data_IF_590969938263
#
_entry.id   IF_590969938263
#
_cell.length_a   1.000
_cell.length_b   1.000
_cell.length_c   1.000
_cell.angle_alpha   90.00
_cell.angle_beta   90.00
_cell.angle_gamma   90.00
#
_symmetry.space_group_name_H-M   'P 1'
#
loop_
_entity.id
_entity.type
_entity.pdbx_description
1 polymer ?
#
# COMPACT_ATOMS: atom_id res chain seq x y z
N UNK A 1 3.89 19.64 -24.92
CA UNK A 1 4.59 18.01 -25.54
C UNK A 1 4.20 17.32 -24.21
N UNK A 2 3.40 16.50 -23.86
CA UNK A 2 2.99 15.97 -22.56
C UNK A 2 3.96 15.17 -22.04
N UNK A 3 4.60 15.28 -21.20
CA UNK A 3 5.67 14.10 -20.32
C UNK A 3 4.78 12.77 -20.41
N UNK A 4 5.72 11.88 -20.96
CA UNK A 4 5.27 10.09 -20.98
C UNK A 4 5.61 9.96 -19.94
N UNK A 5 4.90 10.41 -18.78
CA UNK A 5 5.81 9.96 -17.57
C UNK A 5 5.52 8.61 -17.22
N UNK A 6 6.74 7.92 -17.24
CA UNK A 6 7.34 6.64 -17.45
C UNK A 6 6.51 5.38 -15.77
N UNK A 7 6.03 6.39 -15.08
CA UNK A 7 5.58 5.65 -13.85
C UNK A 7 4.52 6.14 -13.78
N UNK A 8 3.29 5.78 -14.50
CA UNK A 8 1.86 6.35 -14.48
C UNK A 8 0.54 5.10 -14.36
N UNK A 9 -0.64 5.17 -13.94
CA UNK A 9 -1.25 4.49 -13.45
C UNK A 9 -2.58 5.09 -13.38
N UNK A 10 -3.56 4.56 -13.65
CA UNK A 10 -5.13 4.88 -13.13
C UNK A 10 -5.07 4.30 -11.63
N UNK A 11 -5.67 4.31 -10.39
CA UNK A 11 -5.84 3.52 -9.43
C UNK A 11 -7.62 2.76 -9.67
N UNK A 12 -6.97 1.25 -9.09
CA UNK A 12 -8.04 0.44 -9.00
C UNK A 12 -9.28 0.82 -8.21
N UNK A 13 -10.58 -0.07 -8.78
CA UNK A 13 -11.54 1.04 -8.35
C UNK A 13 -11.85 0.44 -6.53
N UNK A 14 -11.30 -0.81 -6.12
CA UNK A 14 -11.39 -0.75 -4.97
C UNK A 14 -9.51 -1.91 -5.13
N UNK A 15 -8.76 -1.55 -4.02
CA UNK A 15 -7.39 -2.21 -3.94
C UNK A 15 -6.43 -1.46 -3.27
N UNK A 16 -5.30 -2.06 -3.84
CA UNK A 16 -3.81 -1.25 -3.47
C UNK A 16 -2.90 -1.18 -4.60
N UNK A 17 -2.22 0.16 -4.32
CA UNK A 17 -1.38 0.74 -5.14
C UNK A 17 0.37 0.47 -4.40
N UNK A 18 1.13 -0.27 -4.87
CA UNK A 18 2.92 0.15 -4.14
C UNK A 18 3.72 1.14 -5.20
N UNK A 19 3.93 1.84 -5.00
CA UNK A 19 4.47 3.21 -6.33
C UNK A 19 6.40 2.74 -5.91
N UNK A 20 6.63 2.60 -7.09
CA UNK A 20 8.33 3.00 -6.88
C UNK A 20 8.40 3.78 -6.71
N UNK A 21 9.27 3.89 -5.18
CA UNK A 21 9.43 4.96 -4.54
C UNK A 21 11.14 4.91 -4.53
N UNK A 22 11.63 4.24 -4.80
CA UNK A 22 13.33 3.35 -4.07
C UNK A 22 13.29 2.74 -2.69
N UNK A 23 14.42 2.66 -2.01
CA UNK A 23 14.03 2.43 -0.83
C UNK A 23 13.18 3.18 0.23
N UNK A 24 12.10 2.82 0.16
CA UNK A 24 10.87 3.59 1.05
C UNK A 24 9.54 3.17 0.74
N UNK A 25 8.63 3.80 1.74
CA UNK A 25 7.21 3.06 1.49
C UNK A 25 6.36 4.31 0.85
N UNK A 26 5.22 4.27 -0.28
CA UNK A 26 4.33 4.81 -0.51
C UNK A 26 3.33 3.55 -0.89
N UNK A 27 2.27 3.70 -0.26
CA UNK A 27 1.19 3.21 -0.10
C UNK A 27 -0.44 3.48 -0.52
N UNK A 28 -0.80 3.60 -1.87
CA UNK A 28 -2.26 3.84 -1.74
C UNK A 28 -3.03 2.87 -1.58
N UNK A 29 -4.07 3.10 -0.70
CA UNK A 29 -5.22 2.09 -0.48
C UNK A 29 -6.69 2.44 -1.19
N UNK A 30 -7.08 2.11 -2.03
CA UNK A 30 -8.75 2.59 -2.66
C UNK A 30 -9.78 1.47 -1.75
N UNK A 31 -10.50 1.85 -0.78
CA UNK A 31 -11.46 1.61 -0.34
C UNK A 31 -13.00 1.00 -1.31
N UNK A 32 -12.73 1.77 -2.33
CA UNK A 32 -14.45 2.06 -2.80
C UNK A 32 -14.76 2.80 -2.68
N UNK A 33 -16.15 3.50 -3.63
CA UNK A 33 -16.67 4.70 -3.38
C UNK A 33 -16.34 5.88 -3.06
N UNK A 34 -15.33 6.15 -4.02
CA UNK A 34 -14.61 7.29 -3.64
C UNK A 34 -14.05 7.79 -2.36
N UNK A 35 -12.94 6.71 -1.75
CA UNK A 35 -12.24 6.97 -0.74
C UNK A 35 -11.01 6.51 -1.00
N UNK A 36 -9.78 7.16 -0.46
CA UNK A 36 -8.16 6.75 -0.62
C UNK A 36 -7.55 7.29 0.51
N UNK A 37 -7.15 6.32 0.99
CA UNK A 37 -6.00 6.20 1.72
C UNK A 37 -4.59 6.25 1.55
N UNK A 38 -3.85 7.17 2.28
CA UNK A 38 -2.24 7.17 1.64
C UNK A 38 -1.78 6.68 3.02
N UNK A 39 -0.82 5.72 2.78
CA UNK A 39 0.48 5.22 3.87
C UNK A 39 1.29 5.29 3.40
N UNK A 40 2.20 6.36 4.27
CA UNK A 40 3.49 6.70 3.99
C UNK A 40 3.69 7.74 2.63
N UNK A 41 4.66 8.52 2.97
CA UNK A 41 5.11 8.83 1.13
C UNK A 41 6.72 8.90 1.39
N UNK A 42 6.98 8.66 -0.05
CA UNK A 42 8.03 9.04 -0.22
C UNK A 42 8.37 9.51 -1.92
N UNK A 43 7.65 11.02 -2.21
CA UNK A 43 8.01 11.68 -3.45
C UNK A 43 9.70 12.48 -3.73
N UNK A 44 10.16 11.62 -3.93
CA UNK A 44 11.54 12.69 -4.37
C UNK A 44 11.70 13.60 -5.56
N UNK A 45 12.49 14.24 -5.29
CA UNK A 45 13.15 15.35 -6.81
C UNK A 45 13.51 14.45 -7.66
N UNK A 46 14.47 13.15 -7.62
CA UNK A 46 14.32 12.46 -8.52
C UNK A 46 13.47 12.15 -9.52
N UNK A 47 12.00 12.19 -9.08
CA UNK A 47 10.92 11.81 -10.13
C UNK A 47 10.79 12.73 -11.15
N UNK A 48 11.44 13.75 -10.69
CA UNK A 48 10.85 15.45 -11.98
C UNK A 48 11.94 15.31 -13.10
N UNK A 49 12.68 14.09 -13.21
CA UNK A 49 14.26 13.82 -14.08
C UNK A 49 13.74 13.01 -15.21
N UNK A 50 13.76 13.25 -16.75
CA UNK A 50 13.25 12.86 -17.69
C UNK A 50 13.83 11.22 -17.75
N UNK A 51 14.22 10.26 -16.97
CA UNK A 51 14.61 8.94 -17.09
C UNK A 51 14.39 8.71 -15.38
N UNK A 52 13.34 9.29 -15.17
CA UNK A 52 13.06 8.50 -13.89
C UNK A 52 12.41 7.26 -13.25
N UNK A 53 13.44 6.63 -12.92
CA UNK A 53 12.56 4.98 -12.45
C UNK A 53 11.78 5.06 -11.08
N UNK A 54 11.48 6.17 -10.25
CA UNK A 54 10.82 6.52 -9.20
C UNK A 54 9.41 7.79 -9.35
N UNK A 55 8.57 7.34 -8.82
CA UNK A 55 7.10 7.58 -8.93
C UNK A 55 7.34 9.25 -8.44
N UNK A 56 6.55 10.04 -9.12
CA UNK A 56 6.39 11.09 -8.66
C UNK A 56 4.96 11.26 -8.15
N UNK A 57 4.62 10.52 -6.59
CA UNK A 57 3.26 10.18 -6.01
C UNK A 57 2.44 11.40 -5.63
N UNK A 58 2.85 12.68 -5.77
CA UNK A 58 2.25 13.63 -5.13
C UNK A 58 1.09 14.12 -6.41
N UNK A 59 2.46 14.37 -7.64
CA UNK A 59 1.64 14.37 -8.99
C UNK A 59 0.39 13.20 -9.13
N UNK A 60 0.97 12.11 -8.98
CA UNK A 60 -0.23 11.26 -9.40
C UNK A 60 -1.63 11.20 -8.46
N UNK A 61 -1.37 11.22 -7.41
CA UNK A 61 -2.03 11.40 -6.33
C UNK A 61 -3.05 12.23 -6.57
N UNK A 62 -2.30 13.79 -7.10
CA UNK A 62 -3.73 14.91 -7.75
C UNK A 62 -4.25 14.90 -9.01
N UNK A 63 -3.88 13.87 -9.75
CA UNK A 63 -4.46 13.30 -11.23
C UNK A 63 -5.46 12.35 -10.88
N UNK A 64 -5.41 11.43 -9.99
CA UNK A 64 -5.79 9.96 -9.67
C UNK A 64 -6.70 10.43 -8.56
N UNK A 65 -6.29 10.70 -7.15
CA UNK A 65 -7.84 10.77 -6.31
C UNK A 65 -9.54 11.47 -6.93
N UNK A 66 -10.60 11.27 -6.57
CA UNK A 66 -11.49 11.37 -6.46
C UNK A 66 -11.61 13.09 -6.52
N UNK A 67 -12.67 13.74 -7.12
CA UNK A 67 -13.39 15.04 -6.77
C UNK A 67 -14.21 15.03 -6.31
N UNK A 68 -14.88 14.91 -5.46
CA UNK A 68 -16.08 15.09 -4.45
C UNK A 68 -16.88 16.54 -4.92
N UNK A 69 -16.21 17.15 -5.02
CA UNK A 69 -16.81 18.73 -5.30
C UNK A 69 -16.40 18.96 -6.82
N UNK A 70 -16.00 17.78 -7.42
CA UNK A 70 -15.92 18.26 -8.72
C UNK A 70 -14.42 19.08 -9.50
N UNK A 71 -13.50 19.39 -8.90
CA UNK A 71 -12.48 20.19 -8.61
C UNK A 71 -11.16 19.45 -7.65
N UNK A 72 -11.61 19.17 -6.23
CA UNK A 72 -10.30 19.50 -5.54
C UNK A 72 -9.52 17.60 -5.05
N UNK A 73 -8.65 17.30 -5.41
CA UNK A 73 -8.47 15.96 -4.98
C UNK A 73 -8.76 15.87 -3.97
N UNK A 74 -9.46 14.90 -3.43
CA UNK A 74 -9.45 14.37 -2.00
C UNK A 74 -8.92 13.00 -1.75
N UNK A 75 -8.01 13.15 -0.54
CA UNK A 75 -7.36 12.08 0.35
C UNK A 75 -8.05 11.86 1.33
N UNK A 76 -8.88 11.26 1.77
CA UNK A 76 -9.59 10.81 2.82
C UNK A 76 -8.87 10.98 4.29
N UNK A 77 -7.91 9.57 3.99
CA UNK A 77 -6.88 9.54 5.28
C UNK A 77 -5.53 9.77 4.63
N UNK A 78 -4.47 10.58 5.14
CA UNK A 78 -3.39 10.12 4.95
C UNK A 78 -2.66 9.32 6.78
N UNK A 79 -1.87 8.72 6.65
CA UNK A 79 -1.17 7.79 7.48
C UNK A 79 0.39 8.06 7.84
N UNK A 80 0.99 8.43 8.88
CA UNK A 80 2.47 7.87 8.84
C UNK A 80 2.78 7.09 9.57
N UNK A 81 3.54 5.97 9.52
CA UNK A 81 4.40 4.72 9.92
C UNK A 81 5.13 5.28 10.78
N UNK A 82 6.16 5.78 10.77
CA UNK A 82 7.13 7.06 11.71
C UNK A 82 7.64 8.12 10.73
N UNK A 83 8.79 9.05 11.30
CA UNK A 83 8.87 10.12 10.53
C UNK A 83 10.56 9.91 10.04
N UNK A 84 10.67 8.68 9.57
CA UNK A 84 12.09 8.82 9.16
C UNK A 84 11.99 8.99 7.45
N UNK A 85 12.82 9.47 7.03
CA UNK A 85 12.74 10.49 5.34
C UNK A 85 12.29 9.18 4.30
N UNK A 86 12.36 8.14 4.51
CA UNK A 86 11.92 7.59 3.60
C UNK A 86 9.97 7.17 3.58
N UNK A 87 10.07 7.59 4.58
CA UNK A 87 8.46 7.07 4.70
C UNK A 87 7.62 8.32 4.58
N UNK A 88 8.14 9.84 4.85
CA UNK A 88 7.44 10.96 4.89
C UNK A 88 8.25 12.38 3.87
N UNK A 89 9.11 12.07 3.14
CA UNK A 89 9.64 12.36 2.20
C UNK A 89 8.26 12.67 1.29
N UNK A 90 8.59 14.66 0.95
CA UNK A 90 7.62 15.45 0.08
C UNK A 90 6.17 15.93 0.64
N UNK A 91 6.41 15.36 2.04
CA UNK A 91 5.03 15.72 2.60
C UNK A 91 4.85 17.31 2.97
N UNK A 92 6.21 17.82 3.18
CA UNK A 92 5.57 19.26 2.91
C UNK A 92 5.03 19.65 1.73
N UNK A 93 5.65 19.07 0.52
CA UNK A 93 4.96 19.66 -0.78
C UNK A 93 3.40 19.05 -1.29
N UNK A 94 3.39 18.00 -0.66
CA UNK A 94 1.98 17.57 -0.62
C UNK A 94 0.78 18.29 0.48
N UNK A 95 1.62 19.01 1.15
CA UNK A 95 0.46 20.40 2.21
C UNK A 95 0.70 21.68 0.98
N UNK A 96 1.26 21.51 0.61
CA UNK A 96 1.17 22.73 -0.30
C UNK A 96 1.00 22.89 -1.92
N UNK A 97 0.73 21.27 -2.06
CA UNK A 97 -0.43 20.60 -3.25
C UNK A 97 -1.80 21.06 -3.26
N UNK A 98 -2.72 20.83 -4.43
CA UNK A 98 -3.87 20.91 -4.15
C UNK A 98 -4.88 20.04 -3.30
N UNK A 99 -3.97 18.96 -2.87
CA UNK A 99 -4.97 18.08 -2.37
C UNK A 99 -5.91 18.28 -1.18
N UNK A 100 -6.81 17.86 -1.03
CA UNK A 100 -7.48 18.22 0.56
C UNK A 100 -7.36 16.92 1.28
N UNK A 101 -6.36 16.85 2.68
CA UNK A 101 -6.33 15.81 2.99
C UNK A 101 -7.52 15.63 4.23
N UNK A 102 -8.36 14.53 4.60
CA UNK A 102 -9.68 14.35 5.28
C UNK A 102 -8.84 15.06 6.69
N UNK A 103 -8.37 13.14 6.99
CA UNK A 103 -8.14 12.73 8.48
C UNK A 103 -6.42 12.16 8.53
N UNK A 104 -5.45 12.91 9.09
CA UNK A 104 -4.39 12.22 9.50
C UNK A 104 -4.40 11.33 11.00
N UNK A 105 -3.61 10.29 10.43
CA UNK A 105 -3.41 9.18 11.49
C UNK A 105 -1.92 9.68 12.19
N UNK A 106 -1.38 9.82 13.23
CA UNK A 106 -0.44 9.90 14.09
C UNK A 106 -0.09 8.98 15.23
N UNK A 107 1.48 8.16 15.25
CA UNK A 107 1.95 7.60 16.47
C UNK A 107 2.72 9.01 17.35
N UNK A 108 2.51 8.40 18.67
CA UNK A 108 2.80 9.59 19.89
C UNK A 108 4.38 9.47 19.64
N UNK A 109 4.70 8.75 18.88
CA UNK A 109 6.39 8.42 18.60
C UNK A 109 6.72 9.82 18.17
N UNK A 110 6.06 10.54 17.61
CA UNK A 110 6.96 11.92 17.21
C UNK A 110 6.52 13.17 17.65
N UNK A 111 6.31 13.21 18.82
CA UNK A 111 6.35 13.74 19.64
C UNK A 111 7.58 13.55 20.94
N UNK A 112 8.18 12.53 20.93
CA UNK A 112 9.38 11.67 21.94
C UNK A 112 10.52 12.38 21.13
N UNK A 113 10.78 12.45 19.72
CA UNK A 113 11.37 12.36 18.58
C UNK A 113 11.82 14.11 19.05
N UNK A 114 11.30 15.02 18.85
CA UNK A 114 11.39 16.30 19.34
C UNK A 114 12.39 16.21 20.68
N UNK A 115 12.33 15.61 21.44
CA UNK A 115 12.60 15.48 23.15
C UNK A 115 14.04 14.72 23.07
N UNK A 116 14.43 13.93 21.75
CA UNK A 116 15.42 13.85 21.40
C UNK A 116 16.92 13.90 21.02
N UNK A 117 17.83 14.46 21.15
CA UNK A 117 18.78 15.31 20.41
C UNK A 117 19.43 14.71 18.89
N UNK A 118 18.36 14.06 17.94
CA UNK A 118 18.91 13.64 16.94
C UNK A 118 17.63 14.63 16.15
N UNK A 119 18.20 15.28 15.31
CA UNK A 119 18.01 16.20 13.98
C UNK A 119 16.48 15.67 13.19
N UNK A 120 15.05 15.92 13.40
CA UNK A 120 13.78 15.29 12.12
C UNK A 120 14.99 15.76 10.77
N UNK A 121 13.73 15.51 10.14
CA UNK A 121 13.69 15.74 9.06
C UNK A 121 13.04 17.19 8.48
N UNK A 122 13.31 17.78 7.18
CA UNK A 122 12.33 18.57 6.71
C UNK A 122 10.74 18.91 7.11
N UNK A 123 10.66 17.05 6.31
CA UNK A 123 9.41 17.10 6.33
C UNK A 123 8.43 16.22 7.00
N UNK A 124 9.32 15.39 8.09
CA UNK A 124 8.85 15.03 9.59
C UNK A 124 8.30 16.28 10.53
N UNK A 125 9.12 17.56 10.56
CA UNK A 125 8.68 18.76 11.38
C UNK A 125 7.83 19.07 10.73
N UNK A 126 7.28 19.02 9.38
CA UNK A 126 6.07 19.87 8.74
C UNK A 126 4.94 18.86 9.05
N UNK A 127 5.11 18.00 8.85
CA UNK A 127 4.05 16.77 9.43
C UNK A 127 3.62 16.80 11.10
N UNK A 128 4.91 16.82 12.01
CA UNK A 128 4.31 17.36 13.15
C UNK A 128 3.55 18.55 13.17
N UNK A 129 3.96 19.77 12.61
CA UNK A 129 3.26 21.01 12.55
C UNK A 129 2.03 21.05 12.25
N UNK A 130 1.75 19.85 10.92
CA UNK A 130 0.43 19.87 10.63
C UNK A 130 -0.46 19.17 12.01
N UNK A 131 0.38 17.90 12.23
CA UNK A 131 -0.67 17.00 13.39
C UNK A 131 -0.86 17.94 14.69
N UNK A 132 -0.15 18.94 14.97
CA UNK A 132 -0.42 19.81 16.10
C UNK A 132 -1.31 21.09 15.68
N UNK A 133 -1.42 21.75 14.39
CA UNK A 133 -2.35 22.42 14.29
C UNK A 133 -4.32 21.79 13.61
N UNK A 134 -3.66 20.31 14.08
CA UNK A 134 -4.92 19.93 13.96
C UNK A 134 -5.50 19.06 15.18
N UNK A 135 -4.82 18.35 16.13
CA UNK A 135 -5.33 18.76 17.28
C UNK A 135 -5.71 19.94 17.76
N UNK A 136 -4.83 21.46 17.26
CA UNK A 136 -5.55 22.90 18.42
C UNK A 136 -6.88 23.18 17.69
N UNK A 137 -7.19 22.77 16.31
CA UNK A 137 -8.42 22.70 15.59
C UNK A 137 -9.42 21.55 16.20
N UNK A 138 -8.80 21.15 16.61
CA UNK A 138 -9.90 19.82 16.98
C UNK A 138 -10.57 20.16 18.73
N UNK A 139 -9.68 20.34 19.40
CA UNK A 139 -10.37 20.79 20.55
C UNK A 139 -10.95 22.43 20.85
N UNK A 140 -10.71 23.27 19.76
CA UNK A 140 -11.44 23.99 19.29
C UNK A 140 -12.87 24.35 18.69
N UNK A 141 -12.97 22.49 17.93
CA UNK A 141 -14.25 22.29 17.32
C UNK A 141 -15.14 21.57 18.70
N UNK A 142 -14.41 21.49 19.57
CA UNK A 142 -14.77 20.32 20.81
C UNK A 142 -15.85 21.58 21.98
N UNK A 143 -14.62 22.39 21.97
CA UNK A 143 -15.08 24.03 22.78
C UNK A 143 -16.33 24.75 22.23
N UNK A 144 -16.60 24.60 20.96
CA UNK A 144 -18.11 25.12 20.56
C UNK A 144 -18.85 23.98 20.11
N UNK A 145 -18.62 22.62 21.00
CA UNK A 145 -19.73 21.86 20.56
C UNK A 145 -20.09 21.00 19.42
N UNK A 146 -19.05 20.90 18.58
CA UNK A 146 -19.36 20.71 17.37
C UNK A 146 -18.26 19.59 17.10
N UNK A 147 -18.16 18.64 15.74
CA UNK A 147 -17.27 17.57 15.12
C UNK A 147 -15.97 18.41 14.49
N UNK A 148 -15.00 18.00 14.32
CA UNK A 148 -13.53 18.77 13.69
C UNK A 148 -14.38 18.22 12.11
N UNK A 149 -14.21 19.68 11.58
CA UNK A 149 -14.23 19.53 9.66
C UNK A 149 -13.11 18.56 9.53
N UNK A 150 -13.46 17.77 7.99
CA UNK A 150 -12.38 17.60 7.13
C UNK A 150 -11.82 18.43 6.74
N UNK A 151 -10.29 18.14 6.89
CA UNK A 151 -9.08 19.24 6.57
C UNK A 151 -8.57 18.87 8.00
N UNK A 152 -9.38 18.80 9.32
CA UNK A 152 -8.86 19.13 10.35
C UNK A 152 -8.94 18.18 11.78
N UNK A 153 -9.79 16.94 10.85
CA UNK A 153 -9.55 15.78 11.45
C UNK A 153 -7.73 15.10 11.85
N UNK A 154 -7.80 14.48 13.06
CA UNK A 154 -6.67 13.88 13.81
C UNK A 154 -7.15 12.49 14.35
N UNK A 155 -6.18 11.38 14.66
CA UNK A 155 -6.40 10.29 15.27
C UNK A 155 -4.85 9.46 15.77
N UNK A 156 -4.87 9.99 16.90
CA UNK A 156 -3.94 8.87 17.37
C UNK A 156 -3.68 7.87 18.03
N UNK A 157 -2.67 7.08 17.31
CA UNK A 157 -2.68 5.70 17.30
C UNK A 157 -1.32 5.37 17.97
N UNK A 158 -2.03 4.56 19.33
CA UNK A 158 -1.44 4.02 19.85
C UNK A 158 -0.73 4.82 21.54
N UNK A 159 0.17 3.92 21.93
CA UNK A 159 0.50 4.16 23.84
C UNK A 159 1.42 5.20 23.70
N UNK A 160 1.38 6.23 24.89
CA UNK A 160 2.43 7.12 24.90
C UNK A 160 2.79 7.41 27.13
N UNK A 161 3.24 6.93 27.54
CA UNK A 161 3.51 6.73 29.40
C UNK A 161 3.66 8.67 28.86
N UNK A 162 4.40 9.37 28.70
CA UNK A 162 4.30 10.73 28.90
C UNK A 162 3.76 11.47 27.97
N UNK A 163 2.46 11.36 27.70
CA UNK A 163 0.95 11.65 27.02
C UNK A 163 1.01 13.25 27.31
N UNK A 164 0.77 13.38 29.15
CA UNK A 164 0.69 14.80 29.58
C UNK A 164 1.21 15.67 29.34
N UNK A 165 2.58 15.53 28.81
CA UNK A 165 3.73 16.47 27.82
C UNK A 165 3.34 17.02 27.07
N UNK A 166 2.65 16.53 26.19
CA UNK A 166 2.03 16.49 24.74
C UNK A 166 0.85 17.50 23.93
N UNK A 167 0.64 18.54 23.36
CA UNK A 167 -0.19 18.95 23.19
C UNK A 167 -1.82 18.45 22.74
N UNK A 168 -1.25 16.74 22.33
CA UNK A 168 -2.41 15.85 22.17
C UNK A 168 -3.10 15.91 23.25
N UNK A 169 -2.43 15.82 24.63
CA UNK A 169 -3.26 14.90 25.58
C UNK A 169 -4.38 15.58 26.30
N UNK A 170 -4.98 16.34 25.96
CA UNK A 170 -6.09 17.20 26.34
C UNK A 170 -7.36 16.40 25.48
N UNK A 171 -7.18 15.81 24.17
CA UNK A 171 -8.18 15.06 22.77
C UNK A 171 -8.75 14.18 24.04
N UNK A 172 -9.76 14.12 23.76
CA UNK A 172 -10.76 13.11 24.20
C UNK A 172 -10.58 11.28 23.92
N UNK A 173 -10.71 10.46 24.20
CA UNK A 173 -10.54 9.57 23.75
C UNK A 173 -11.24 8.76 23.04
N UNK A 174 -12.11 9.22 21.85
CA UNK A 174 -12.67 9.11 20.79
C UNK A 174 -11.60 9.27 19.50
N UNK A 175 -10.39 10.13 20.30
CA UNK A 175 -9.39 10.77 19.33
C UNK A 175 -8.38 9.69 18.95
N UNK A 176 -8.06 8.58 19.97
CA UNK A 176 -7.35 7.37 20.21
C UNK A 176 -7.85 6.09 19.54
N UNK A 177 -6.57 5.71 18.86
CA UNK A 177 -6.66 4.32 18.63
C UNK A 177 -5.62 3.55 19.41
N UNK A 178 -5.97 2.10 19.84
CA UNK A 178 -5.20 1.78 20.89
C UNK A 178 -4.81 0.69 20.26
N UNK A 179 -3.36 -0.30 20.22
CA UNK A 179 -3.31 -2.06 19.67
C UNK A 179 -4.03 -2.43 20.24
N UNK A 180 -4.69 -3.87 19.33
CA UNK A 180 -6.14 -4.69 19.48
C UNK A 180 -7.49 -3.87 19.04
N UNK A 181 -7.14 -2.71 18.77
CA UNK A 181 -8.70 -2.28 17.98
C UNK A 181 -8.69 -1.69 16.68
N UNK A 182 -9.99 -1.99 16.20
CA UNK A 182 -9.96 -1.67 14.67
C UNK A 182 -10.65 -0.30 14.70
N UNK A 183 -9.77 0.44 13.49
CA UNK A 183 -10.61 1.63 12.70
C UNK A 183 -11.53 1.31 11.50
N UNK A 184 -12.85 1.66 11.78
CA UNK A 184 -14.09 1.74 10.75
C UNK A 184 -14.48 2.57 10.26
N UNK A 185 -14.16 3.60 10.71
CA UNK A 185 -14.08 5.17 10.31
C UNK A 185 -12.89 5.80 9.42
N UNK A 186 -13.22 6.12 8.39
CA UNK A 186 -12.57 7.02 7.51
C UNK A 186 -13.03 8.42 7.00
N UNK A 187 -12.31 9.59 7.80
CA UNK A 187 -12.89 11.45 7.78
C UNK A 187 -14.08 11.38 8.42
N UNK A 188 -14.37 10.70 9.63
CA UNK A 188 -15.35 10.78 10.01
C UNK A 188 -16.92 9.65 9.73
N UNK A 189 -16.55 9.01 8.31
CA UNK A 189 -17.39 8.18 7.86
C UNK A 189 -17.13 6.69 7.86
N UNK A 190 -18.70 6.07 8.56
CA UNK A 190 -18.58 4.73 8.59
C UNK A 190 -17.95 3.97 7.57
N UNK A 191 -17.08 3.07 7.27
CA UNK A 191 -16.99 2.37 6.06
C UNK A 191 -16.29 0.63 6.73
N UNK A 192 -17.18 0.05 7.67
CA UNK A 192 -16.98 -0.87 8.13
C UNK A 192 -17.70 -2.18 7.05
N UNK A 193 -18.39 -1.75 5.98
CA UNK A 193 -19.03 -2.43 4.84
C UNK A 193 -17.89 -2.51 4.31
N UNK A 194 -16.59 -2.03 4.01
CA UNK A 194 -15.94 -2.07 3.27
C UNK A 194 -14.30 -2.19 3.27
N UNK A 195 -13.94 -1.37 4.84
CA UNK A 195 -13.03 -1.03 4.96
C UNK A 195 -12.87 -1.79 6.30
N UNK A 196 -12.04 -2.18 7.17
CA UNK A 196 -11.23 -2.21 8.21
C UNK A 196 -9.67 -2.36 8.65
N UNK A 197 -9.34 -1.21 9.39
CA UNK A 197 -7.81 -1.17 9.90
C UNK A 197 -7.77 -1.84 11.37
N UNK A 198 -7.17 -2.98 11.56
CA UNK A 198 -6.48 -3.38 12.68
C UNK A 198 -5.17 -3.34 13.11
N UNK A 199 -5.17 -1.82 14.30
CA UNK A 199 -4.26 -1.70 14.82
C UNK A 199 -3.80 -2.91 15.96
N UNK A 200 -1.81 -2.73 15.16
CA UNK A 200 -1.18 -3.89 16.14
C UNK A 200 -0.37 -2.98 16.87
N UNK A 201 1.02 -2.35 16.66
CA UNK A 201 1.68 -1.75 17.15
C UNK A 201 1.14 -0.09 17.03
N UNK A 202 2.22 0.59 17.55
CA UNK A 202 3.10 0.31 18.91
C UNK A 202 2.54 -0.02 19.84
N UNK A 203 2.71 -0.95 20.62
CA UNK A 203 2.67 -1.25 21.76
C UNK A 203 3.10 -0.78 23.04
N UNK A 204 2.53 -0.83 23.96
CA UNK A 204 2.96 0.44 25.33
C UNK A 204 4.75 -0.02 26.07
N UNK A 205 4.47 -1.10 25.71
CA UNK A 205 6.25 -1.69 26.20
C UNK A 205 7.32 -1.10 25.48
N UNK A 206 7.11 -0.70 23.38
CA UNK A 206 8.20 -0.73 22.71
C UNK A 206 8.00 1.06 22.79
N UNK A 207 7.01 1.79 23.06
CA UNK A 207 6.72 3.37 23.19
C UNK A 207 8.56 3.86 23.34
N UNK A 208 9.11 3.21 24.08
CA UNK A 208 10.93 3.66 24.70
C UNK A 208 11.79 3.29 23.92
N UNK A 209 11.35 2.15 23.03
CA UNK A 209 12.33 2.15 21.75
C UNK A 209 13.08 2.80 20.61
N UNK A 210 13.91 2.00 19.87
CA UNK A 210 14.45 3.06 18.58
C UNK A 210 13.39 3.71 18.01
N UNK A 211 13.67 4.33 16.94
CA UNK A 211 12.06 4.95 15.88
C UNK A 211 11.49 3.56 15.61
N UNK A 212 12.43 2.83 14.65
CA UNK A 212 11.50 1.68 13.92
C UNK A 212 10.64 0.81 14.51
N UNK A 213 10.95 0.62 16.02
CA UNK A 213 10.58 -0.07 17.35
C UNK A 213 8.76 0.16 17.24
N UNK A 214 8.94 1.28 17.08
CA UNK A 214 7.14 2.45 17.47
C UNK A 214 6.57 2.59 15.63
N UNK A 215 7.20 1.69 15.06
CA UNK A 215 6.31 1.49 13.69
C UNK A 215 4.20 1.70 13.64
N UNK A 216 4.01 2.75 12.83
CA UNK A 216 2.11 1.94 13.34
C UNK A 216 2.26 0.62 12.28
N UNK A 217 2.07 -0.51 12.32
CA UNK A 217 1.31 -1.58 12.40
C UNK A 217 -0.14 -2.08 12.17
N UNK A 218 -0.29 -2.29 10.70
CA UNK A 218 -2.10 -2.41 10.60
C UNK A 218 -2.20 -3.73 9.29
N UNK A 219 -3.41 -4.66 9.65
CA UNK A 219 -3.65 -5.25 9.23
C UNK A 219 -4.88 -4.54 8.58
N UNK A 220 -5.09 -4.15 7.25
CA UNK A 220 -6.10 -3.50 6.30
C UNK A 220 -6.66 -4.61 5.82
N UNK A 221 -8.07 -4.71 6.13
CA UNK A 221 -9.32 -5.74 5.07
C UNK A 221 -10.22 -4.57 4.27
N UNK A 222 -10.15 -5.27 3.04
CA UNK A 222 -10.89 -4.55 1.93
C UNK A 222 -12.46 -5.64 1.57
N UNK A 223 -13.19 -5.01 1.61
CA UNK A 223 -14.48 -6.34 1.55
C UNK A 223 -15.25 -5.90 0.07
N UNK A 224 -15.78 -6.54 -0.68
CA UNK A 224 -16.65 -6.14 -1.48
C UNK A 224 -17.95 -6.83 -0.87
N UNK A 225 -19.11 -6.64 -1.98
CA UNK A 225 -20.76 -6.57 -1.36
C UNK A 225 -21.50 -8.35 -1.35
N UNK A 226 -20.38 -9.30 -2.17
CA UNK A 226 -20.48 -10.50 -1.99
C UNK A 226 -19.87 -11.32 -0.68
N UNK A 227 -19.17 -10.53 -0.02
CA UNK A 227 -18.50 -11.28 1.25
C UNK A 227 -16.78 -11.04 0.79
N UNK A 228 -16.48 -10.91 -0.31
CA UNK A 228 -14.98 -11.57 -0.77
C UNK A 228 -14.03 -10.29 0.21
N UNK A 229 -13.05 -10.86 0.87
CA UNK A 229 -12.27 -9.94 1.74
C UNK A 229 -10.90 -9.89 1.38
N UNK A 230 -10.22 -8.80 0.69
CA UNK A 230 -8.74 -8.91 0.70
C UNK A 230 -7.73 -7.99 1.76
N UNK A 231 -6.76 -8.99 2.38
CA UNK A 231 -6.12 -8.54 3.80
C UNK A 231 -4.40 -8.04 3.36
N UNK A 232 -4.56 -6.84 3.37
CA UNK A 232 -3.27 -6.41 3.92
C UNK A 232 -2.41 -6.04 5.15
N UNK A 233 -0.91 -6.46 5.05
CA UNK A 233 -0.49 -6.70 6.45
C UNK A 233 0.88 -5.44 6.10
N UNK A 234 0.80 -4.32 6.98
CA UNK A 234 1.77 -3.24 7.41
C UNK A 234 2.41 -3.46 8.13
N UNK A 235 3.42 -3.51 8.56
CA UNK A 235 4.59 -3.87 9.39
C UNK A 235 5.54 -2.27 9.59
N UNK A 236 5.23 -2.01 8.95
CA UNK A 236 6.10 -0.14 8.55
C UNK A 236 7.60 -0.94 8.94
N UNK A 237 8.78 -0.45 9.54
CA UNK A 237 9.96 -0.76 9.86
C UNK A 237 10.56 -1.72 11.12
N UNK A 238 9.37 -2.43 11.49
CA UNK A 238 9.37 -3.11 12.70
C UNK A 238 10.63 -4.04 12.50
N UNK A 239 11.26 -4.22 13.82
CA UNK A 239 12.12 -5.86 13.67
C UNK A 239 11.61 -6.73 14.07
N UNK A 240 12.53 -8.12 14.23
CA UNK A 240 11.81 -9.20 14.89
C UNK A 240 11.27 -9.27 15.74
N UNK A 241 11.81 -8.62 16.86
CA UNK A 241 11.23 -8.73 18.39
C UNK A 241 9.84 -8.57 18.80
N UNK A 242 9.53 -6.74 17.81
CA UNK A 242 8.06 -6.39 17.91
C UNK A 242 7.10 -7.43 17.07
N UNK A 243 7.62 -7.85 15.45
CA UNK A 243 6.69 -9.08 14.70
C UNK A 243 6.48 -9.88 15.37
N UNK A 244 7.44 -10.35 15.65
CA UNK A 244 7.31 -11.86 17.32
C UNK A 244 6.02 -11.22 18.20
N UNK A 245 6.04 -10.53 18.79
CA UNK A 245 5.09 -9.80 19.77
C UNK A 245 3.30 -9.90 19.33
N UNK A 246 3.41 -8.80 17.85
CA UNK A 246 2.53 -9.16 17.28
C UNK A 246 1.80 -11.03 16.79
N UNK A 247 2.87 -11.13 16.20
CA UNK A 247 1.91 -12.66 16.41
C UNK A 247 1.32 -13.53 17.22
N UNK A 248 2.39 -13.71 18.62
CA UNK A 248 2.53 -13.90 19.31
C UNK A 248 1.00 -13.65 20.25
N UNK A 249 0.70 -12.58 20.29
CA UNK A 249 -0.28 -11.80 20.99
C UNK A 249 -1.41 -12.12 20.18
N UNK A 250 -1.52 -12.37 19.04
CA UNK A 250 -2.89 -12.52 17.88
C UNK A 250 -3.02 -13.90 17.69
N UNK A 251 -2.15 -15.41 18.08
CA UNK A 251 -1.95 -16.21 18.24
C UNK A 251 -2.85 -16.69 19.96
N UNK A 252 -2.12 -16.52 21.38
CA UNK A 252 -2.35 -16.43 22.27
C UNK A 252 -3.50 -15.85 23.08
N UNK A 253 -4.30 -15.13 21.90
CA UNK A 253 -5.66 -14.50 22.35
C UNK A 253 -6.72 -14.90 21.28
N UNK A 254 -6.57 -15.88 20.94
CA UNK A 254 -7.02 -16.90 19.49
C UNK A 254 -8.02 -15.36 18.28
N UNK A 255 -6.72 -14.72 18.18
CA UNK A 255 -7.45 -13.59 17.19
C UNK A 255 -5.88 -13.54 15.93
N UNK A 256 -6.43 -15.06 14.96
CA UNK A 256 -5.09 -15.08 14.12
C UNK A 256 -6.01 -14.59 12.68
N UNK A 257 -6.98 -14.36 12.77
CA UNK A 257 -8.21 -13.23 11.95
C UNK A 257 -7.41 -12.30 11.31
N UNK A 258 -6.77 -11.96 13.11
CA UNK A 258 -6.15 -10.19 12.32
C UNK A 258 -4.71 -10.16 11.95
N UNK A 259 -4.18 -11.28 11.94
CA UNK A 259 -2.43 -11.73 11.00
C UNK A 259 -2.45 -12.12 10.01
N UNK A 260 -3.63 -12.95 9.80
CA UNK A 260 -4.11 -13.29 8.32
C UNK A 260 -4.31 -12.65 7.24
N UNK A 261 -2.95 -12.80 6.23
CA UNK A 261 -2.71 -11.78 5.16
C UNK A 261 -2.64 -12.52 3.73
N UNK A 262 -2.93 -11.58 2.60
CA UNK A 262 -2.92 -11.67 0.89
C UNK A 262 -1.67 -10.76 0.40
N UNK A 263 -1.03 -10.01 0.98
CA UNK A 263 0.10 -8.75 0.42
C UNK A 263 0.27 -8.50 1.59
N UNK A 264 1.91 -9.22 2.02
CA UNK A 264 2.89 -8.48 2.71
C UNK A 264 3.46 -7.29 2.17
N UNK A 265 3.78 -6.24 2.99
CA UNK A 265 4.79 -5.21 2.55
C UNK A 265 5.96 -5.77 3.49
N UNK A 266 6.43 -6.36 2.97
CA UNK A 266 7.83 -6.59 3.81
C UNK A 266 8.43 -5.73 4.26
N UNK A 267 8.44 -5.44 6.18
CA UNK A 267 9.32 -4.83 6.81
C UNK A 267 10.39 -4.20 6.48
N UNK A 268 10.19 -2.99 6.81
CA UNK A 268 11.67 -2.60 6.46
C UNK A 268 12.72 -2.69 5.54
N UNK A 269 11.69 -2.09 4.49
CA UNK A 269 12.01 -2.54 2.43
C UNK A 269 12.55 -3.70 2.19
N UNK A 270 12.18 -4.63 3.18
CA UNK A 270 13.17 -6.02 2.71
C UNK A 270 14.54 -6.40 4.02
N UNK A 271 14.11 -5.76 5.11
CA UNK A 271 15.74 -5.65 5.56
C UNK A 271 15.34 -7.36 6.26
N UNK A 272 16.51 -8.06 6.94
CA UNK A 272 17.14 -8.77 7.44
C UNK A 272 16.69 -8.68 8.71
N UNK A 273 16.66 -7.37 9.66
CA UNK A 273 16.29 -7.31 11.10
C UNK A 273 14.70 -7.48 11.06
N UNK A 274 14.02 -7.63 9.77
CA UNK A 274 12.56 -8.09 10.38
C UNK A 274 12.48 -9.86 10.90
N UNK A 275 13.34 -10.58 10.46
CA UNK A 275 13.69 -12.04 10.95
C UNK A 275 15.25 -12.61 11.15
N UNK A 276 15.74 -11.76 10.93
CA UNK A 276 17.11 -11.80 11.57
C UNK A 276 17.31 -11.22 13.21
N UNK A 277 17.81 -11.79 14.19
CA UNK A 277 17.88 -11.40 15.58
C UNK A 277 19.41 -12.22 16.33
N UNK A 278 19.87 -11.85 17.53
CA UNK A 278 20.75 -12.47 18.04
C UNK A 278 20.38 -13.69 18.58
N UNK A 279 21.26 -15.02 18.63
CA UNK A 279 20.91 -16.26 19.11
C UNK A 279 21.32 -16.12 20.58
N UNK A 280 21.54 -17.18 21.20
CA UNK A 280 22.28 -17.35 22.34
C UNK A 280 24.01 -17.26 22.93
N UNK A 281 23.88 -17.11 21.36
CA UNK A 281 25.88 -16.92 21.47
C UNK A 281 26.44 -15.55 21.02
N UNK A 282 25.25 -14.71 20.62
CA UNK A 282 25.12 -13.45 20.63
C UNK A 282 25.14 -13.13 19.38
N UNK A 283 25.65 -14.38 18.36
CA UNK A 283 25.58 -14.28 16.71
C UNK A 283 24.26 -13.75 16.38
N UNK A 284 24.09 -12.72 14.99
CA UNK A 284 23.00 -13.38 14.44
C UNK A 284 22.57 -13.88 14.02
N UNK A 285 21.46 -14.54 13.81
CA UNK A 285 20.67 -15.84 13.48
C UNK A 285 19.32 -15.82 12.83
N UNK A 286 19.38 -16.22 11.90
CA UNK A 286 17.71 -16.63 10.95
C UNK A 286 17.01 -17.03 12.23
N UNK A 287 15.59 -16.45 12.52
CA UNK A 287 14.25 -17.07 13.42
C UNK A 287 13.19 -17.27 12.07
N UNK A 288 13.51 -18.76 12.52
CA UNK A 288 12.71 -19.68 11.53
C UNK A 288 11.27 -19.41 12.12
N UNK A 289 11.01 -19.67 12.96
CA UNK A 289 9.58 -18.87 14.43
C UNK A 289 8.66 -18.15 13.46
N UNK A 290 9.75 -16.93 13.40
CA UNK A 290 8.57 -15.93 12.51
C UNK A 290 8.22 -16.51 11.18
N UNK A 291 9.15 -16.67 9.95
CA UNK A 291 8.38 -17.21 9.16
C UNK A 291 7.78 -18.28 8.94
N UNK A 292 7.40 -19.68 10.21
CA UNK A 292 6.89 -20.53 10.11
C UNK A 292 5.21 -19.80 10.72
N UNK A 293 5.44 -18.46 11.44
CA UNK A 293 4.22 -18.16 11.46
C UNK A 293 3.77 -16.97 10.23
N UNK A 294 4.17 -16.46 9.78
CA UNK A 294 4.08 -15.70 8.50
C UNK A 294 3.38 -16.75 7.38
N UNK A 295 4.12 -18.01 7.49
CA UNK A 295 3.76 -18.61 6.52
C UNK A 295 2.31 -19.47 7.15
N UNK A 296 1.78 -19.49 8.11
CA UNK A 296 0.93 -20.49 9.03
C UNK A 296 -0.31 -19.38 8.70
N UNK A 297 -0.17 -18.14 8.35
CA UNK A 297 -1.45 -17.31 8.44
C UNK A 297 -1.71 -16.42 6.67
N UNK A 298 -0.42 -16.63 5.96
CA UNK A 298 -0.41 -16.77 4.42
C UNK A 298 -2.02 -17.22 4.04
N UNK A 299 -2.38 -16.62 2.76
CA UNK A 299 -3.59 -16.86 2.16
C UNK A 299 -2.56 -17.97 0.77
N UNK A 300 -3.35 -18.71 0.50
CA UNK A 300 -2.62 -19.76 -0.77
C UNK A 300 -2.03 -18.77 -1.42
N UNK A 301 -2.63 -18.03 -2.15
CA UNK A 301 -1.98 -17.03 -3.29
C UNK A 301 -1.17 -15.78 -2.79
N UNK A 302 -1.28 -15.48 -1.32
CA UNK A 302 -0.34 -14.31 -0.93
C UNK A 302 1.22 -14.19 -1.74
N UNK A 303 1.30 -12.69 -1.14
CA UNK A 303 2.06 -11.88 -2.11
C UNK A 303 3.19 -11.67 -1.11
N UNK A 304 4.50 -10.99 -1.42
CA UNK A 304 5.40 -10.20 -0.58
C UNK A 304 6.21 -9.15 -1.63
N UNK A 305 5.97 -8.08 -1.40
CA UNK A 305 6.06 -6.97 -1.63
C UNK A 305 7.42 -6.14 -0.54
N UNK A 306 8.03 -5.95 -1.33
CA UNK A 306 9.77 -5.47 -1.41
C UNK A 306 9.68 -3.48 -2.41
N UNK A 307 9.32 -2.92 -1.05
CA UNK A 307 8.86 -1.15 -1.63
C UNK A 307 10.66 -0.49 -1.35
N UNK A 308 11.47 -0.87 -2.80
CA UNK A 308 12.63 -0.61 -2.67
C UNK A 308 12.91 -0.22 -3.84
N UNK A 309 14.64 -0.15 -3.68
CA UNK A 309 15.19 -0.15 -4.96
C UNK A 309 15.70 -1.51 -5.83
N UNK A 310 16.05 -1.63 -6.54
CA UNK A 310 16.52 -3.51 -7.27
C UNK A 310 17.62 -4.37 -6.22
N UNK A 311 17.34 -5.38 -6.05
CA UNK A 311 18.36 -6.20 -5.31
C UNK A 311 19.64 -6.27 -5.84
N UNK A 312 20.67 -6.10 -5.08
CA UNK A 312 22.21 -5.97 -5.89
C UNK A 312 22.10 -7.50 -5.59
N UNK A 313 23.08 -8.42 -6.79
CA UNK A 313 23.52 -9.50 -6.10
C UNK A 313 24.31 -10.19 -5.22
N UNK A 314 24.70 -9.44 -4.06
CA UNK A 314 25.10 -9.30 -3.00
C UNK A 314 24.61 -8.58 -1.63
N UNK A 315 24.52 -9.19 -0.83
CA UNK A 315 24.41 -8.08 0.79
C UNK A 315 25.86 -7.83 0.98
N UNK A 316 25.81 -6.38 1.22
CA UNK A 316 26.90 -5.56 1.36
C UNK A 316 26.76 -4.54 2.41
N UNK A 317 27.10 -4.04 3.48
CA UNK A 317 26.53 -3.73 4.59
C UNK A 317 27.03 -2.08 4.44
N UNK A 318 26.04 -1.79 4.59
CA UNK A 318 25.51 0.33 4.44
C UNK A 318 25.21 0.37 2.95
N UNK A 319 24.45 -0.66 2.43
CA UNK A 319 23.78 -0.60 0.99
C UNK A 319 22.28 -2.13 1.31
N UNK A 320 22.19 -2.26 2.41
CA UNK A 320 20.71 -2.49 2.56
C UNK A 320 20.20 -2.10 3.65
N UNK A 321 19.07 -2.08 3.62
CA UNK A 321 17.99 -2.88 2.70
C UNK A 321 17.86 -2.21 1.15
N UNK A 322 17.57 -3.08 0.16
CA UNK A 322 16.99 -4.64 0.50
C UNK A 322 17.68 -5.42 0.56
N UNK A 323 17.98 -6.74 1.71
CA UNK A 323 18.37 -8.11 1.81
C UNK A 323 17.93 -9.31 0.68
N UNK A 324 18.95 -9.59 0.23
CA UNK A 324 18.75 -10.87 -0.75
C UNK A 324 19.24 -11.97 0.40
N UNK A 325 18.93 -11.78 1.74
CA UNK A 325 18.99 -12.82 2.17
C UNK A 325 17.51 -12.63 3.18
N UNK A 326 16.78 -11.71 3.18
CA UNK A 326 15.80 -11.59 3.28
C UNK A 326 14.18 -12.20 2.77
N UNK A 327 15.10 -11.93 1.01
CA UNK A 327 14.04 -11.72 -0.23
C UNK A 327 14.33 -13.73 -0.37
N UNK A 328 14.88 -14.12 0.10
CA UNK A 328 15.44 -15.54 0.22
C UNK A 328 14.36 -16.32 1.18
N UNK A 329 14.23 -15.78 2.37
CA UNK A 329 13.55 -16.39 3.47
C UNK A 329 12.07 -16.14 2.94
N UNK A 330 11.71 -14.86 2.24
CA UNK A 330 10.45 -14.92 1.93
C UNK A 330 10.30 -15.77 0.78
N UNK A 331 10.59 -16.47 -0.21
CA UNK A 331 10.44 -16.41 -1.16
C UNK A 331 10.57 -17.97 -0.70
N UNK A 332 10.72 -18.55 0.54
CA UNK A 332 10.89 -20.37 1.31
C UNK A 332 9.10 -20.17 2.08
N UNK A 333 8.60 -19.05 2.14
CA UNK A 333 7.11 -19.41 2.31
C UNK A 333 6.43 -19.00 1.95
N UNK A 334 6.56 -18.73 0.45
CA UNK A 334 5.19 -18.28 -0.22
C UNK A 334 5.42 -18.91 -1.55
N UNK A 335 4.04 -19.34 -2.43
CA UNK A 335 4.73 -19.83 -4.08
C UNK A 335 5.13 -19.41 -4.69
N UNK A 336 4.77 -17.53 -4.66
CA UNK A 336 5.31 -16.69 -5.92
C UNK A 336 6.60 -15.74 -5.38
N UNK A 337 7.23 -15.33 -6.18
CA UNK A 337 8.62 -14.30 -6.30
C UNK A 337 8.30 -13.42 -5.64
N UNK A 338 9.01 -13.03 -4.73
CA UNK A 338 8.82 -10.91 -3.97
C UNK A 338 8.61 -10.35 -5.34
N UNK A 339 7.78 -9.46 -4.88
CA UNK A 339 7.75 -8.45 -6.24
C UNK A 339 8.59 -7.05 -5.75
N UNK A 340 9.41 -6.49 -6.17
CA UNK A 340 10.30 -5.40 -5.55
C UNK A 340 10.03 -4.57 -6.52
N UNK A 341 8.81 -2.85 -5.80
CA UNK A 341 8.96 -1.96 -6.78
C UNK A 341 9.88 -1.28 -7.62
N UNK A 342 11.41 -1.27 -7.35
CA UNK A 342 12.19 -0.94 -8.24
C UNK A 342 12.46 -2.10 -9.54
N UNK A 343 12.05 -3.06 -9.60
CA UNK A 343 12.38 -4.53 -10.43
C UNK A 343 10.95 -4.55 -11.06
N UNK A 344 10.03 -4.00 -10.91
CA UNK A 344 8.50 -4.55 -11.45
C UNK A 344 7.93 -3.27 -12.40
N UNK A 345 7.59 -3.53 -13.77
CA UNK A 345 7.95 -5.21 -14.11
C UNK A 345 9.03 -5.36 -14.69
N UNK A 346 9.64 -4.11 -14.75
CA UNK A 346 11.49 -4.03 -15.46
C UNK A 346 12.34 -3.46 -14.76
N UNK A 347 13.56 -3.23 -14.31
CA UNK A 347 14.37 -2.27 -13.61
C UNK A 347 14.82 -1.10 -14.20
N UNK A 348 14.24 -1.18 -15.67
CA UNK A 348 14.47 -0.20 -16.59
C UNK A 348 13.30 1.15 -16.26
N UNK A 349 11.94 0.34 -16.88
CA UNK A 349 11.02 1.25 -16.84
C UNK A 349 9.96 0.84 -15.34
N UNK A 350 10.71 0.52 -14.21
CA UNK A 350 9.44 0.27 -12.94
C UNK A 350 8.55 0.87 -12.81
N UNK A 351 7.05 -0.13 -13.24
CA UNK A 351 5.66 0.44 -12.80
C UNK A 351 5.14 -0.22 -11.37
N UNK A 352 3.92 0.50 -10.87
CA UNK A 352 3.52 0.34 -9.63
C UNK A 352 3.09 -1.08 -9.60
N UNK A 353 3.04 -1.51 -8.44
CA UNK A 353 2.47 -2.93 -8.29
C UNK A 353 1.22 -2.77 -7.68
N UNK A 354 -0.01 -3.36 -8.72
CA UNK A 354 -1.24 -2.61 -8.09
C UNK A 354 -1.97 -3.94 -7.60
N UNK A 355 -2.99 -4.32 -7.20
CA UNK A 355 -3.68 -5.77 -6.89
C UNK A 355 -5.10 -4.77 -6.55
N UNK A 356 -6.04 -5.25 -7.40
CA UNK A 356 -7.48 -5.15 -6.93
C UNK A 356 -8.40 -6.03 -6.48
N UNK A 357 -9.27 -5.82 -6.05
CA UNK A 357 -9.82 -6.61 -4.99
C UNK A 357 -11.14 -6.78 -5.81
N UNK A 358 -10.95 -8.36 -6.40
CA UNK A 358 -11.79 -8.66 -7.20
C UNK A 358 -12.86 -9.70 -6.55
N UNK A 359 -14.57 -9.83 -7.12
CA UNK A 359 -15.59 -10.39 -6.22
C UNK A 359 -16.01 -11.80 -6.24
N UNK A 360 -15.29 -12.91 -5.71
CA UNK A 360 -15.41 -14.08 -5.74
C UNK A 360 -13.77 -14.59 -5.70
N UNK A 361 -12.63 -13.12 -5.80
CA UNK A 361 -11.26 -14.08 -6.25
C UNK A 361 -10.61 -13.83 -5.23
N UNK A 362 -10.49 -12.05 -4.69
CA UNK A 362 -9.65 -11.58 -3.72
C UNK A 362 -8.87 -10.57 -4.04
N UNK A 363 -7.31 -10.58 -3.83
CA UNK A 363 -6.62 -9.64 -4.14
C UNK A 363 -5.87 -10.03 -5.23
N UNK A 364 -6.03 -9.33 -6.50
CA UNK A 364 -5.77 -9.95 -7.59
C UNK A 364 -4.80 -9.09 -8.14
N UNK A 365 -3.37 -9.22 -8.92
CA UNK A 365 -2.41 -8.57 -9.25
C UNK A 365 -2.76 -8.77 -10.69
N UNK A 366 -2.85 -6.59 -10.87
CA UNK A 366 -3.28 -6.35 -11.96
C UNK A 366 -1.81 -5.54 -12.71
N UNK A 367 -2.43 -5.99 -14.34
CA UNK A 367 -1.18 -4.79 -15.46
C UNK A 367 -1.70 -3.56 -15.32
N UNK A 368 -1.05 -2.79 -15.18
CA UNK A 368 -1.17 -1.26 -15.24
C UNK A 368 -1.74 -0.85 -16.75
N UNK A 369 -1.49 -1.57 -17.33
CA UNK A 369 -1.59 -1.25 -19.02
C UNK A 369 -3.19 -1.23 -19.23
N UNK A 370 -4.08 -2.46 -18.57
CA UNK A 370 -5.29 -2.64 -18.45
C UNK A 370 -6.26 -1.93 -17.69
N UNK A 371 -5.35 -1.24 -16.50
CA UNK A 371 -6.02 -0.13 -15.60
C UNK A 371 -5.75 1.07 -16.40
N UNK A 372 -4.72 1.39 -17.30
CA UNK A 372 -4.95 2.92 -17.89
C UNK A 372 -6.04 2.67 -19.63
N UNK A 373 -5.69 1.49 -20.01
CA UNK A 373 -6.37 1.23 -21.05
C UNK A 373 -8.15 1.51 -20.69
N UNK A 374 -8.71 0.80 -19.12
CA UNK A 374 -9.77 0.98 -19.01
C UNK A 374 -10.42 2.34 -18.73
N UNK A 375 -9.25 3.07 -18.08
CA UNK A 375 -9.61 4.59 -17.89
C UNK A 375 -9.87 5.38 -19.09
N UNK A 376 -8.78 5.29 -19.91
CA UNK A 376 -9.19 5.78 -21.54
C UNK A 376 -10.61 5.51 -21.97
N UNK A 377 -11.07 4.37 -21.69
CA UNK A 377 -12.44 3.92 -22.44
C UNK A 377 -13.57 5.06 -21.44
N UNK A 378 -13.35 4.87 -19.88
CA UNK A 378 -14.39 5.82 -19.74
C UNK A 378 -14.24 7.50 -19.10
N UNK A 379 -13.35 7.90 -19.63
CA UNK A 379 -12.81 9.38 -19.99
C UNK A 379 -13.20 9.57 -21.87
N UNK A 380 -13.27 8.80 -22.38
CA UNK A 380 -13.79 8.85 -23.60
C UNK A 380 -15.52 8.68 -24.21
N UNK A 381 -16.07 8.05 -22.55
CA UNK A 381 -17.52 7.76 -22.97
C UNK A 381 -18.39 8.75 -22.04
N UNK A 382 -17.51 9.73 -21.52
CA UNK A 382 -18.11 11.53 -21.01
C UNK A 382 -18.21 11.49 -19.24
N UNK A 383 -17.60 10.70 -19.00
CA UNK A 383 -17.25 11.35 -17.75
C UNK A 383 -18.18 10.91 -16.80
N UNK A 384 -18.55 10.01 -15.97
CA UNK A 384 -18.87 9.83 -14.86
C UNK A 384 -18.85 8.01 -14.11
N UNK A 385 -18.18 7.79 -12.85
CA UNK A 385 -18.32 6.74 -12.14
C UNK A 385 -19.39 5.79 -12.12
N UNK A 386 -20.61 6.48 -12.35
CA UNK A 386 -21.62 5.76 -12.13
C UNK A 386 -22.34 5.77 -13.34
N UNK A 387 -21.83 4.58 -14.33
CA UNK A 387 -22.33 3.50 -14.79
C UNK A 387 -21.22 2.53 -15.38
N UNK A 388 -21.62 1.05 -14.57
CA UNK A 388 -21.26 -0.02 -14.88
C UNK A 388 -21.00 -1.23 -14.04
N UNK A 389 -22.48 -1.18 -13.38
CA UNK A 389 -22.80 -2.26 -13.07
C UNK A 389 -23.55 -3.24 -14.17
N UNK A 390 -22.91 -3.65 -15.24
CA UNK A 390 -23.48 -4.87 -16.09
C UNK A 390 -22.30 -4.87 -17.22
N UNK A 391 -20.77 -5.50 -16.87
CA UNK A 391 -20.00 -5.94 -17.88
C UNK A 391 -19.60 -6.87 -17.64
N UNK A 392 -19.95 -8.22 -17.52
CA UNK A 392 -19.18 -9.85 -16.94
C UNK A 392 -18.05 -9.96 -16.95
N UNK A 393 -17.54 -10.01 -15.65
CA UNK A 393 -16.54 -11.07 -15.91
C UNK A 393 -16.03 -11.61 -16.74
N UNK A 394 -14.66 -11.04 -17.28
CA UNK A 394 -13.70 -11.45 -18.51
C UNK A 394 -12.94 -12.35 -17.48
N UNK A 395 -13.35 -13.68 -17.00
CA UNK A 395 -12.15 -14.57 -16.66
C UNK A 395 -11.01 -14.58 -17.91
N UNK A 396 -9.33 -14.68 -17.45
CA UNK A 396 -8.60 -14.59 -17.84
C UNK A 396 -7.29 -15.64 -17.52
N UNK A 397 -7.08 -16.41 -17.80
CA UNK A 397 -6.13 -17.49 -17.02
C UNK A 397 -4.72 -16.66 -17.07
N UNK A 398 -4.23 -17.23 -15.83
CA UNK A 398 -2.88 -16.49 -15.43
C UNK A 398 -1.88 -17.24 -16.90
N UNK A 399 -1.30 -16.24 -17.20
CA UNK A 399 -0.11 -16.43 -18.45
C UNK A 399 0.96 -16.43 -17.02
N UNK A 400 2.00 -17.64 -17.51
CA UNK A 400 2.56 -18.17 -17.04
C UNK A 400 4.32 -17.41 -17.40
N UNK A 401 4.80 -16.46 -16.44
CA UNK A 401 5.94 -16.05 -16.72
C UNK A 401 7.23 -17.13 -16.57
N UNK A 402 7.42 -17.62 -17.65
CA UNK A 402 8.49 -18.38 -17.53
C UNK A 402 10.07 -17.65 -17.72
N UNK A 403 10.85 -18.04 -16.66
CA UNK A 403 12.44 -17.58 -16.52
C UNK A 403 12.91 -18.20 -17.75
N UNK A 404 14.19 -16.87 -18.34
CA UNK A 404 14.76 -17.13 -19.39
C UNK A 404 15.78 -17.75 -19.00
N UNK A 405 15.83 -19.37 -19.69
CA UNK A 405 16.68 -20.36 -19.55
C UNK A 405 17.09 -21.26 -20.45
N UNK A 406 18.11 -21.10 -20.73
CA UNK A 406 18.79 -21.70 -22.27
C UNK A 406 18.76 -23.42 -22.23
N UNK A 407 19.09 -24.05 -23.14
CA UNK A 407 18.14 -25.04 -23.93
C UNK A 407 19.03 -26.32 -23.31
N UNK A 408 17.47 -27.41 -23.19
CA UNK A 408 17.82 -28.74 -24.27
C UNK A 408 16.35 -29.47 -23.95
N UNK A 409 16.47 -29.84 -25.79
CA UNK A 409 15.07 -30.56 -25.69
C UNK A 409 14.41 -31.47 -25.18
N UNK A 410 12.96 -31.84 -25.03
CA UNK A 410 12.05 -32.81 -25.82
C UNK A 410 10.70 -33.18 -25.69
N UNK A 411 10.13 -33.51 -26.64
CA UNK A 411 8.38 -33.32 -26.85
C UNK A 411 7.46 -32.79 -26.92
N UNK A 412 7.35 -31.94 -28.32
CA UNK A 412 6.13 -30.99 -28.44
C UNK A 412 5.09 -32.60 -28.84
N UNK A 413 4.27 -33.03 -28.16
CA UNK A 413 3.15 -33.08 -28.98
C UNK A 413 1.29 -33.37 -28.35
N UNK A 414 0.69 -32.25 -27.78
CA UNK A 414 -0.44 -31.86 -26.92
C UNK A 414 -0.99 -31.03 -27.01
N UNK A 415 -0.73 -29.55 -27.54
CA UNK A 415 -1.71 -28.63 -27.93
C UNK A 415 -1.94 -27.64 -28.75
N UNK A 416 -2.04 -28.61 -29.97
CA UNK A 416 -2.34 -28.20 -31.56
C UNK A 416 -3.86 -28.37 -31.88
N UNK A 417 -4.79 -29.09 -31.01
CA UNK A 417 -6.59 -29.50 -31.42
C UNK A 417 -7.46 -28.87 -30.47
N UNK A 418 -7.39 -27.73 -31.06
CA UNK A 418 -8.08 -26.55 -30.57
C UNK A 418 -9.11 -24.91 -30.85
N UNK A 419 -7.89 -24.87 -32.24
CA UNK A 419 -8.58 -23.91 -32.88
C UNK A 419 -8.52 -23.57 -34.17
N UNK A 420 -8.98 -24.81 -34.73
CA UNK A 420 -9.65 -24.82 -36.11
C UNK A 420 -11.05 -25.71 -36.24
N UNK A 421 -12.09 -25.01 -35.33
CA UNK A 421 -13.68 -25.27 -35.84
C UNK A 421 -14.42 -24.40 -35.43
N UNK A 422 -14.15 -23.09 -35.96
CA UNK A 422 -15.11 -21.84 -35.97
C UNK A 422 -15.21 -20.61 -37.33
N UNK A 423 -14.64 -21.19 -38.65
CA UNK A 423 -14.93 -20.69 -39.74
C UNK A 423 -15.60 -21.50 -40.82
N UNK A 424 -16.38 -22.01 -41.21
CA UNK A 424 -17.11 -22.85 -42.45
C UNK A 424 -17.15 -21.55 -43.38
N UNK A 425 -16.77 -21.55 -44.45
CA UNK A 425 -16.71 -21.54 -45.71
C UNK A 425 -17.24 -22.36 -46.56
N UNK A 426 -18.61 -21.65 -47.34
CA UNK A 426 -18.78 -21.90 -48.54
C UNK A 426 -20.40 -21.53 -48.87
N UNK A 427 -20.84 -20.27 -49.33
CA UNK A 427 -21.94 -20.61 -50.42
C UNK A 427 -21.92 -19.04 -51.28
N UNK A 428 -21.33 -19.02 -52.34
CA UNK A 428 -21.22 -17.77 -53.02
C UNK A 428 -22.53 -16.71 -53.63
N UNK A 429 -22.31 -15.65 -54.58
CA UNK A 429 -22.97 -14.93 -54.14
C UNK A 429 -24.17 -14.55 -54.82
N UNK A 430 -24.42 -13.13 -54.71
CA UNK A 430 -25.99 -12.45 -55.80
C UNK A 430 -26.22 -11.24 -55.39
N UNK A 431 -25.60 -10.53 -56.71
CA UNK A 431 -26.44 -8.89 -56.99
C UNK A 431 -25.95 -7.62 -56.62
N UNK A 432 -25.28 -6.56 -56.95
CA UNK A 432 -25.15 -5.21 -56.79
C UNK A 432 -25.58 -4.30 -57.99
N UNK A 433 -26.21 -3.30 -56.61
CA UNK A 433 -26.97 -2.13 -57.46
C UNK A 433 -26.00 -0.74 -56.26
N UNK A 434 -25.37 0.06 -57.07
CA UNK A 434 -25.44 1.36 -56.91
C UNK A 434 -26.41 2.02 -55.63
N UNK A 435 -26.46 3.77 -55.97
CA UNK A 435 -25.45 4.67 -55.80
C UNK A 435 -25.68 5.94 -54.79
N UNK A 436 -24.78 7.00 -54.57
CA UNK A 436 -24.39 7.94 -54.53
C UNK A 436 -25.73 9.07 -53.41
N UNK A 437 -25.23 9.28 -53.01
CA UNK A 437 -25.70 10.97 -52.09
C UNK A 437 -27.25 11.33 -52.56
N UNK A 438 -27.25 11.27 -50.92
CA UNK A 438 -28.29 12.89 -50.48
C UNK A 438 -27.59 12.98 -49.37
#
# INVERSE_FOLDING_TARGET
MKRQDRVETELPEQGVVFWPVDTGDSTTIVLGGDLVVQVDLRDMKAADEDDAVVAAVIDRLEETLPQPDGKTPYLAVFALTHADKDHCCGFGDLLESSILIGEIWATPRLWRELSEDKPMCEDARRFQEEVERRVDATLQAIKDGKEPASGDRVRIIGYDEDREGHSYAQLPDEYFTFPGKPITTVDGVEVSDKFEAFVHAPFKDDCAGDRNDTSLALQVQLHTDDGTTGRLLFLGDLAYPTIKKIFDYSESHDRTDRIEWDVLLSPHHCSKKAMYAKGEDGEEELKQDILDQLEAHANADARVISSSRPFRDKDDKGNDPPHLLARTAYESIIDYPVLCTGEYPSKEEPRPVVFALEPGLGLELVDVTDLENKGQVLKAAGGGRRLLATLGTTRFPAAAFAAAGLPHQRGTDAARAGVQQARGDKAEPAVQIGFGAA
#
